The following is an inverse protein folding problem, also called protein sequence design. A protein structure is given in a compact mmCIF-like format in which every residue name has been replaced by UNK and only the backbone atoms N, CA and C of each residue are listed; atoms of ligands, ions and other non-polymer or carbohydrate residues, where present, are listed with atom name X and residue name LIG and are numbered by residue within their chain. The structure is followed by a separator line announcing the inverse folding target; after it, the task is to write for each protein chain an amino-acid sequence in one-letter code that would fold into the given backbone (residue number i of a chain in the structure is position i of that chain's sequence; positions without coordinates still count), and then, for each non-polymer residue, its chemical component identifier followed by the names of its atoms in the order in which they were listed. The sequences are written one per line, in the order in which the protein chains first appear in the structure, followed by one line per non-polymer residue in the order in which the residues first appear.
data_IF_432749619608
#
_entry.id   IF_432749619608
#
_cell.length_a   1.000
_cell.length_b   1.000
_cell.length_c   1.000
_cell.angle_alpha   90.00
_cell.angle_beta   90.00
_cell.angle_gamma   90.00
#
_symmetry.space_group_name_H-M   'P 1'
#
loop_
_entity.id
_entity.type
_entity.pdbx_description
1 polymer ?
#
# COMPACT_ATOMS: atom_id res chain seq x y z
N UNK A 1 14.65 3.01 9.43
CA UNK A 1 13.24 3.10 8.22
C UNK A 1 12.46 1.80 8.18
N UNK A 2 11.71 1.14 8.20
CA UNK A 2 11.02 0.39 8.08
C UNK A 2 10.24 0.04 6.86
N UNK A 3 9.92 -0.78 5.96
CA UNK A 3 9.16 -0.87 4.88
C UNK A 3 8.68 -2.00 5.00
N UNK A 4 7.30 -1.79 4.39
CA UNK A 4 5.82 -2.66 3.28
C UNK A 4 5.75 -2.32 2.65
N UNK A 5 6.05 -3.65 1.66
CA UNK A 5 6.09 -3.83 -0.08
C UNK A 5 4.24 -4.71 -0.21
N UNK A 6 3.61 -4.71 -1.12
CA UNK A 6 2.43 -5.41 -1.29
C UNK A 6 2.05 -5.62 -2.26
N UNK A 7 2.05 -6.55 -3.37
CA UNK A 7 1.64 -7.03 -4.57
C UNK A 7 0.33 -7.33 -4.44
N UNK A 8 -0.03 -6.77 -5.54
CA UNK A 8 -1.75 -6.98 -6.28
C UNK A 8 -1.84 -7.74 -7.52
N UNK A 9 -2.40 -8.85 -7.92
CA UNK A 9 -2.59 -9.35 -9.17
C UNK A 9 -3.60 -8.86 -9.39
N UNK A 10 -3.98 -9.41 -10.44
CA UNK A 10 -5.27 -9.48 -11.59
C UNK A 10 -6.40 -7.92 -10.97
N UNK A 11 -5.78 -6.83 -11.03
CA UNK A 11 -6.24 -5.84 -10.79
C UNK A 11 -7.19 -5.42 -12.13
N UNK A 12 -8.60 -5.51 -11.60
CA UNK A 12 -9.53 -4.92 -12.66
C UNK A 12 -9.57 -3.87 -14.10
N UNK A 13 -9.27 -2.96 -12.40
CA UNK A 13 -9.32 -1.58 -13.09
C UNK A 13 -7.94 -0.19 -12.35
N UNK A 14 -6.64 -1.10 -12.51
CA UNK A 14 -5.57 0.34 -12.42
C UNK A 14 -5.94 1.65 -12.85
N UNK A 15 -6.72 2.25 -12.96
CA UNK A 15 -6.91 3.94 -13.46
C UNK A 15 -7.96 3.85 -11.82
N UNK A 16 -8.98 3.52 -11.65
CA UNK A 16 -9.31 3.41 -10.49
C UNK A 16 -8.94 3.44 -9.29
N UNK A 17 -8.38 2.14 -9.42
CA UNK A 17 -8.05 1.83 -7.94
C UNK A 17 -6.72 3.10 -7.22
N UNK A 18 -5.72 3.44 -8.67
CA UNK A 18 -4.91 4.30 -8.41
C UNK A 18 -5.52 5.66 -8.09
N UNK A 19 -7.07 6.20 -8.59
CA UNK A 19 -7.60 7.62 -8.24
C UNK A 19 -8.04 7.35 -6.66
N UNK A 20 -8.71 6.11 -6.73
CA UNK A 20 -9.25 6.00 -4.81
C UNK A 20 -8.36 5.66 -3.61
N UNK A 21 -6.69 5.02 -4.01
CA UNK A 21 -5.60 4.99 -3.31
C UNK A 21 -4.85 6.40 -2.70
N UNK A 22 -5.13 7.32 -4.18
CA UNK A 22 -4.25 8.45 -4.31
C UNK A 22 -5.42 9.43 -2.94
N UNK A 23 -7.09 9.37 -3.76
CA UNK A 23 -7.46 10.58 -2.94
C UNK A 23 -7.79 9.95 -1.82
N UNK A 24 -8.17 8.41 -1.34
CA UNK A 24 -8.24 8.20 -0.21
C UNK A 24 -7.27 7.38 1.39
N UNK A 25 -6.58 6.63 -0.04
CA UNK A 25 -6.11 6.12 1.23
C UNK A 25 -4.87 6.87 1.77
N UNK A 26 -4.16 7.52 0.93
CA UNK A 26 -3.11 8.37 1.08
C UNK A 26 -3.25 9.29 1.95
N UNK A 27 -4.00 10.13 2.38
CA UNK A 27 -4.25 10.57 3.58
C UNK A 27 -4.77 10.40 4.74
N UNK A 28 -5.01 8.88 5.20
CA UNK A 28 -4.97 8.04 5.97
C UNK A 28 -3.74 7.53 6.24
N UNK A 29 -2.78 7.51 5.29
CA UNK A 29 -1.62 6.93 5.79
C UNK A 29 -1.06 7.96 5.97
N UNK A 30 -0.75 9.17 5.73
CA UNK A 30 0.14 10.61 6.38
C UNK A 30 -0.47 10.57 7.71
N UNK A 31 -1.59 9.93 8.01
CA UNK A 31 -1.77 10.13 9.63
C UNK A 31 -1.22 9.04 10.68
N UNK A 32 -0.35 7.98 9.83
CA UNK A 32 0.17 7.41 10.60
C UNK A 32 1.52 7.81 11.00
N UNK A 33 1.53 8.11 12.59
CA UNK A 33 2.68 8.71 13.28
C UNK A 33 4.05 7.83 12.78
N UNK A 34 5.43 8.64 12.01
CA UNK A 34 6.47 8.27 11.24
C UNK A 34 6.18 7.89 10.22
N UNK A 35 5.22 8.36 9.19
CA UNK A 35 5.00 7.78 7.67
C UNK A 35 5.96 8.40 6.75
N UNK A 36 6.67 7.99 6.45
CA UNK A 36 7.92 8.72 5.82
C UNK A 36 7.98 9.02 4.14
N UNK A 37 7.00 8.17 3.32
CA UNK A 37 6.75 7.64 1.97
C UNK A 37 5.88 7.03 1.34
N UNK A 38 4.86 6.81 0.68
CA UNK A 38 4.02 5.75 0.12
C UNK A 38 4.09 5.93 -1.80
N UNK A 39 4.18 4.48 -2.12
CA UNK A 39 4.33 4.88 -3.82
C UNK A 39 2.93 3.89 -4.07
N UNK A 40 2.25 3.80 -5.12
CA UNK A 40 1.27 2.75 -5.66
C UNK A 40 1.69 3.16 -6.77
N UNK A 41 2.19 1.70 -7.87
CA UNK A 41 3.13 1.26 -9.04
C UNK A 41 2.07 0.76 -9.43
N UNK A 42 1.34 0.95 -11.04
CA UNK A 42 1.56 0.50 -12.09
C UNK A 42 2.56 -0.79 -12.70
N UNK A 43 2.12 -1.89 -12.38
CA UNK A 43 3.55 -2.44 -12.69
C UNK A 43 3.18 -3.43 -14.16
N UNK A 44 2.12 -2.93 -14.57
CA UNK A 44 1.51 -3.77 -16.05
C UNK A 44 0.75 -4.65 -15.60
N UNK A 45 0.12 -5.58 -17.01
CA UNK A 45 -0.70 -6.90 -16.84
C UNK A 45 -1.62 -7.21 -15.43
N UNK A 46 -2.06 -5.98 -15.06
CA UNK A 46 -2.66 -6.07 -14.13
C UNK A 46 -2.24 -6.35 -12.38
N UNK A 47 -0.54 -5.87 -12.65
CA UNK A 47 -0.10 -6.25 -11.61
C UNK A 47 -0.20 -4.61 -10.79
N UNK A 48 0.02 -4.47 -9.38
CA UNK A 48 -0.11 -3.00 -9.21
C UNK A 48 1.11 -3.52 -7.32
N UNK A 49 1.95 -2.78 -7.04
CA UNK A 49 2.91 -2.64 -6.39
C UNK A 49 2.78 -1.59 -5.46
N UNK A 50 1.86 -1.34 -4.02
CA UNK A 50 2.37 -0.42 -3.42
C UNK A 50 3.67 -0.59 -2.31
N UNK A 51 4.45 0.37 -1.79
CA UNK A 51 5.35 0.51 -0.93
C UNK A 51 5.06 1.39 -0.01
N UNK A 52 4.77 1.30 1.53
CA UNK A 52 5.15 2.30 2.26
C UNK A 52 6.10 2.05 3.04
N UNK A 53 7.18 3.62 3.18
CA UNK A 53 8.50 3.35 4.35
C UNK A 53 7.78 4.36 5.29
N UNK A 54 8.20 3.81 6.52
CA UNK A 54 7.68 4.50 8.00
C UNK A 54 9.21 4.47 8.74
N UNK A 55 9.09 5.65 9.80
CA UNK A 55 10.27 5.51 10.30
C UNK A 55 10.71 4.64 11.18
N UNK A 56 9.93 3.72 11.86
CA UNK A 56 10.03 1.79 12.11
C UNK A 56 8.89 1.33 12.18
N UNK A 57 9.07 0.15 12.93
CA UNK A 57 7.66 -0.84 12.54
C UNK A 57 6.82 -0.39 12.53
N UNK A 58 7.01 -0.01 13.81
CA UNK A 58 5.05 0.68 14.48
C UNK A 58 4.33 0.88 13.39
N UNK A 59 4.63 2.13 12.96
CA UNK A 59 4.04 2.41 11.54
C UNK A 59 3.84 1.70 10.57
N UNK A 60 4.41 0.56 10.28
CA UNK A 60 4.00 -0.19 9.05
C UNK A 60 3.34 -0.96 9.16
N UNK A 61 3.14 -1.95 11.15
CA UNK A 61 2.11 -2.35 11.28
C UNK A 61 0.54 -1.79 11.25
N UNK A 62 0.85 -0.28 11.61
CA UNK A 62 -0.35 0.50 11.51
C UNK A 62 -0.74 0.55 10.16
N UNK A 63 0.27 0.82 9.27
CA UNK A 63 -0.32 0.83 7.65
C UNK A 63 -1.18 -0.41 7.33
N UNK A 64 -0.19 -1.57 7.90
CA UNK A 64 -0.78 -2.99 7.16
C UNK A 64 -2.34 -2.98 7.64
N UNK A 65 -2.66 -2.72 9.05
CA UNK A 65 -3.83 -2.69 9.52
C UNK A 65 -5.48 -1.68 8.91
N UNK A 66 -4.36 -0.22 8.43
CA UNK A 66 -5.31 0.74 7.70
C UNK A 66 -5.62 -0.03 6.11
N UNK A 67 -4.09 -0.64 5.60
CA UNK A 67 -4.31 -1.41 4.59
C UNK A 67 -5.71 -2.44 4.05
N UNK A 68 -5.98 -3.22 5.09
CA UNK A 68 -6.98 -4.29 5.18
C UNK A 68 -8.12 -3.88 5.44
N UNK A 69 -8.13 -2.50 5.67
CA UNK A 69 -9.56 -2.28 6.44
C UNK A 69 -10.05 -1.31 5.03
N UNK A 70 -9.24 -0.65 3.81
CA UNK A 70 -9.70 0.32 3.32
C UNK A 70 -9.81 -0.74 1.75
N UNK A 71 -9.09 -1.68 1.85
CA UNK A 71 -8.90 -3.00 0.30
C UNK A 71 -10.90 -3.70 0.97
N UNK A 72 -10.92 -4.09 2.02
CA UNK A 72 -12.30 -4.42 2.48
C UNK A 72 -12.91 -3.50 2.20
N UNK A 73 -13.35 -2.30 2.51
CA UNK A 73 -14.60 -1.60 2.04
C UNK A 73 -14.54 -0.26 0.81
N UNK A 74 -13.23 -0.36 0.35
CA UNK A 74 -13.05 0.62 -0.61
C UNK A 74 -12.70 -0.08 -2.13
N UNK A 75 -12.15 -0.89 -2.11
CA UNK A 75 -11.21 -1.83 -3.30
C UNK A 75 -11.46 -2.98 -3.64
N UNK A 76 -12.57 -3.59 -2.74
CA UNK A 76 -12.26 -5.32 -2.75
C UNK A 76 -13.14 -5.82 -3.90
N UNK A 77 -13.77 -4.46 -5.23
CA UNK A 77 -14.36 -5.06 -6.24
C UNK A 77 -13.25 -5.22 -7.59
N UNK A 78 -12.24 -4.15 -7.09
CA UNK A 78 -10.96 -4.19 -7.92
C UNK A 78 -9.65 -4.80 -7.84
N UNK A 79 -9.80 -5.58 -6.48
CA UNK A 79 -8.45 -6.39 -6.23
C UNK A 79 -8.89 -7.64 -5.91
N UNK A 80 -9.52 -8.81 -6.79
CA UNK A 80 -10.16 -10.06 -6.75
C UNK A 80 -9.00 -10.85 -5.80
N UNK A 81 -7.83 -10.54 -5.78
CA UNK A 81 -7.33 -11.66 -4.85
C UNK A 81 -6.51 -11.00 -3.55
N UNK A 82 -6.05 -11.43 -2.71
CA UNK A 82 -5.62 -11.10 -1.24
C UNK A 82 -3.80 -10.86 -1.72
N UNK A 83 -3.50 -9.40 -1.25
CA UNK A 83 -1.94 -9.41 -1.79
C UNK A 83 -0.85 -9.74 -0.85
N UNK A 84 0.06 -10.36 -1.75
CA UNK A 84 1.03 -10.98 -1.02
C UNK A 84 1.94 -9.78 -0.33
N UNK A 85 2.45 -9.46 0.82
CA UNK A 85 2.71 -8.50 1.48
C UNK A 85 3.99 -9.08 1.90
N UNK A 86 5.27 -7.99 1.98
CA UNK A 86 6.91 -8.29 2.34
C UNK A 86 6.98 -7.07 3.32
N UNK A 87 7.24 -7.52 4.09
CA UNK A 87 8.51 -5.85 5.57
C UNK A 87 9.71 -6.19 5.63
N UNK A 88 10.22 -4.97 6.54
CA UNK A 88 11.51 -5.21 6.85
C UNK A 88 12.27 -4.33 7.06
N UNK A 89 13.28 -3.91 7.48
CA UNK A 89 14.07 -3.33 7.86
C UNK A 89 14.62 -2.45 6.20
N UNK A 90 14.49 -1.23 6.30
CA UNK A 90 15.12 -0.54 5.29
C UNK A 90 16.87 -0.52 5.15
N UNK A 91 17.66 -1.04 4.76
CA UNK A 91 19.23 -1.03 4.49
C UNK A 91 19.86 -0.29 4.23
N UNK A 92 19.23 0.18 2.87
CA UNK A 92 19.47 0.67 2.08
C UNK A 92 18.79 2.03 1.39
N UNK A 93 19.24 3.20 1.06
CA UNK A 93 18.34 4.67 0.49
C UNK A 93 18.82 5.80 0.43
N UNK A 94 18.95 6.43 -0.89
CA UNK A 94 19.39 8.02 -0.83
C UNK A 94 18.32 9.11 -0.70
#
# INVERSE_FOLDING_TARGET
MYAVVRRYEEVTDPAEAGRRVNEEFVPLLRQVPGFVAYYWVDAGGGVMVSTGVFQDRSGAEASTARAKDFVRDRLAELLPNPPQVTAGEVVAHS
#
